data_IF_610281376093
#
_entry.id   IF_610281376093
#
_cell.length_a   1.000
_cell.length_b   1.000
_cell.length_c   1.000
_cell.angle_alpha   90.00
_cell.angle_beta   90.00
_cell.angle_gamma   90.00
#
_symmetry.space_group_name_H-M   'P 1'
#
loop_
_entity.id
_entity.type
_entity.pdbx_description
1 polymer ?
#
# COMPACT_ATOMS: atom_id res chain seq x y z
N UNK A 1 -22.87 40.28 4.97
CA UNK A 1 -20.90 40.41 5.56
C UNK A 1 -20.69 39.20 5.44
N UNK A 2 -19.59 38.34 5.17
CA UNK A 2 -19.07 37.07 5.22
C UNK A 2 -18.18 36.95 6.02
N UNK A 3 -18.25 35.96 7.42
CA UNK A 3 -17.49 35.80 8.24
C UNK A 3 -16.50 34.96 7.41
N UNK A 4 -15.24 35.67 7.64
CA UNK A 4 -13.93 34.64 7.29
C UNK A 4 -13.37 33.63 8.54
N UNK A 5 -13.55 32.42 8.33
CA UNK A 5 -12.83 31.62 9.13
C UNK A 5 -11.34 31.50 9.11
N UNK A 6 -11.15 32.16 9.54
CA UNK A 6 -9.51 31.99 9.69
C UNK A 6 -9.67 30.53 10.57
N UNK A 7 -8.15 29.78 9.27
CA UNK A 7 -8.04 28.80 10.12
C UNK A 7 -6.69 29.37 11.12
N UNK A 8 -6.65 28.76 12.12
CA UNK A 8 -5.38 28.69 12.65
C UNK A 8 -4.47 28.36 12.39
N UNK A 9 -3.22 29.59 12.66
CA UNK A 9 -2.39 28.69 12.06
C UNK A 9 -1.93 27.55 12.65
N UNK A 10 -0.89 26.96 11.34
CA UNK A 10 -0.43 25.58 11.50
C UNK A 10 1.09 25.26 11.96
N UNK A 11 0.92 24.69 12.98
CA UNK A 11 1.99 23.99 13.66
C UNK A 11 3.63 23.62 12.50
N UNK A 12 4.70 24.26 12.85
CA UNK A 12 6.03 24.08 12.00
C UNK A 12 5.31 22.41 11.87
N UNK A 13 5.61 21.52 12.72
CA UNK A 13 4.55 19.63 12.88
C UNK A 13 4.21 19.60 11.81
N UNK A 14 2.89 20.34 11.35
CA UNK A 14 1.78 20.08 10.96
C UNK A 14 2.80 20.58 9.31
N UNK A 15 2.93 21.00 9.31
CA UNK A 15 3.63 21.76 7.42
C UNK A 15 4.88 21.03 7.36
N UNK A 16 5.36 20.24 8.28
CA UNK A 16 6.21 19.75 8.08
C UNK A 16 5.64 18.34 7.63
N UNK A 17 4.69 17.39 8.18
CA UNK A 17 3.99 16.53 8.18
C UNK A 17 3.42 16.94 6.71
N UNK A 18 2.82 17.69 6.16
CA UNK A 18 2.36 17.68 5.09
C UNK A 18 3.17 17.72 3.70
N UNK A 19 4.39 18.16 4.26
CA UNK A 19 5.26 18.57 3.13
C UNK A 19 5.99 17.14 2.71
N UNK A 20 6.53 16.26 3.97
CA UNK A 20 6.68 15.09 3.89
C UNK A 20 5.62 13.76 3.06
N UNK A 21 4.08 14.31 3.28
CA UNK A 21 3.23 13.03 2.46
C UNK A 21 3.16 13.70 1.08
N UNK A 22 3.74 14.94 1.07
CA UNK A 22 3.28 15.60 -0.84
C UNK A 22 4.59 15.30 -1.73
N UNK A 23 5.78 15.25 -1.40
CA UNK A 23 6.80 15.31 -1.98
C UNK A 23 8.43 14.35 -1.64
N UNK A 24 8.93 13.75 -2.69
CA UNK A 24 8.83 14.44 -4.06
C UNK A 24 7.60 13.43 -4.97
N UNK A 25 7.17 12.47 -4.14
CA UNK A 25 6.01 11.53 -4.43
C UNK A 25 5.11 11.71 -3.55
N UNK A 26 3.43 11.56 -3.69
CA UNK A 26 2.61 11.53 -2.87
C UNK A 26 2.36 10.43 -2.10
N UNK A 27 2.66 10.25 -1.29
CA UNK A 27 1.68 8.41 -0.28
C UNK A 27 2.95 7.78 0.49
N UNK A 28 3.35 7.27 0.91
CA UNK A 28 4.21 6.36 1.88
C UNK A 28 4.34 5.06 1.15
N UNK A 29 3.63 4.66 0.37
CA UNK A 29 4.24 3.14 -0.63
C UNK A 29 4.23 2.63 -2.21
N UNK A 30 5.18 2.28 -2.29
CA UNK A 30 5.02 2.00 -4.11
C UNK A 30 5.34 0.24 -4.32
N UNK A 31 4.67 -0.16 -5.69
CA UNK A 31 5.18 -1.29 -5.46
C UNK A 31 6.15 -1.33 -6.57
N UNK A 32 7.59 -2.45 -6.06
CA UNK A 32 8.52 -2.49 -6.90
C UNK A 32 8.03 -4.40 -7.63
N UNK A 33 8.47 -4.38 -8.61
CA UNK A 33 8.94 -5.68 -9.37
C UNK A 33 9.91 -6.77 -8.60
N UNK A 34 9.85 -7.64 -8.43
CA UNK A 34 10.70 -8.53 -7.27
C UNK A 34 11.52 -9.51 -7.89
N UNK A 35 10.97 -9.94 -9.89
CA UNK A 35 11.43 -10.20 -10.95
C UNK A 35 12.13 -9.27 -12.01
N UNK A 36 12.79 -9.89 -12.58
CA UNK A 36 13.28 -9.16 -13.56
C UNK A 36 12.14 -9.06 -15.07
N UNK A 37 12.34 -7.72 -15.46
CA UNK A 37 11.10 -7.69 -16.84
C UNK A 37 11.90 -7.01 -17.74
N UNK A 38 13.26 -7.29 -17.96
CA UNK A 38 14.31 -6.44 -19.13
C UNK A 38 14.43 -6.96 -20.25
N UNK A 39 13.52 -8.37 -20.89
CA UNK A 39 13.66 -8.74 -22.26
C UNK A 39 12.32 -8.80 -22.15
N UNK A 40 12.10 -10.33 -23.61
CA UNK A 40 11.13 -10.86 -23.85
C UNK A 40 10.77 -12.07 -23.08
N UNK A 41 11.83 -12.53 -23.18
CA UNK A 41 11.77 -14.23 -22.11
C UNK A 41 11.41 -14.04 -20.80
N UNK A 42 12.07 -12.20 -19.90
CA UNK A 42 11.32 -12.26 -18.50
C UNK A 42 9.59 -11.52 -18.68
N UNK A 43 9.47 -10.81 -19.92
CA UNK A 43 7.97 -10.37 -20.16
C UNK A 43 6.89 -11.73 -20.22
N UNK A 44 7.02 -12.68 -20.96
CA UNK A 44 6.60 -14.21 -21.13
C UNK A 44 6.42 -15.04 -20.06
N UNK A 45 7.46 -14.88 -18.78
CA UNK A 45 7.55 -15.79 -17.59
C UNK A 45 6.61 -15.04 -16.74
N UNK A 46 6.95 -13.66 -16.99
CA UNK A 46 6.06 -13.02 -16.03
C UNK A 46 3.84 -12.69 -16.18
N UNK A 47 4.05 -12.75 -17.41
CA UNK A 47 2.95 -12.94 -18.12
C UNK A 47 2.63 -14.06 -19.38
N UNK A 48 1.70 -13.54 -19.83
CA UNK A 48 1.60 -14.73 -21.18
C UNK A 48 2.45 -14.84 -21.56
N UNK A 49 3.16 -16.49 -22.34
CA UNK A 49 2.11 -17.72 -21.57
C UNK A 49 2.86 -18.01 -20.74
N UNK A 50 4.02 -17.95 -20.18
CA UNK A 50 4.31 -18.03 -18.80
C UNK A 50 3.49 -18.26 -17.23
N UNK A 51 2.72 -17.14 -17.69
CA UNK A 51 1.78 -17.25 -15.67
C UNK A 51 0.93 -18.19 -15.89
N UNK A 52 0.40 -18.92 -16.49
CA UNK A 52 -0.36 -20.54 -16.83
C UNK A 52 -0.55 -21.48 -16.17
N UNK A 53 1.01 -21.55 -15.89
CA UNK A 53 1.94 -22.64 -15.14
C UNK A 53 1.30 -22.56 -14.26
N UNK A 54 1.66 -20.98 -13.15
CA UNK A 54 1.43 -21.45 -11.55
C UNK A 54 -0.03 -21.31 -11.36
N UNK A 55 -1.36 -21.04 -12.32
CA UNK A 55 -2.60 -20.28 -12.08
C UNK A 55 -3.08 -22.14 -12.42
N UNK A 56 -2.67 -22.83 -13.45
CA UNK A 56 -2.96 -24.41 -13.33
C UNK A 56 -2.81 -24.94 -12.05
N UNK A 57 -1.29 -24.73 -11.47
CA UNK A 57 -0.79 -25.75 -10.27
C UNK A 57 -1.75 -25.09 -9.27
N UNK A 58 -2.08 -23.81 -9.06
CA UNK A 58 -2.92 -23.49 -8.28
C UNK A 58 -4.74 -23.68 -8.32
N UNK A 59 -4.62 -24.22 -9.35
CA UNK A 59 -6.47 -24.54 -9.59
C UNK A 59 -6.06 -25.83 -9.10
N UNK A 60 -5.30 -26.94 -9.45
CA UNK A 60 -5.10 -28.19 -9.10
C UNK A 60 -4.75 -28.48 -7.73
N UNK A 61 -4.31 -27.46 -7.05
CA UNK A 61 -4.03 -27.20 -5.66
C UNK A 61 -3.80 -26.06 -4.86
N UNK A 62 -4.93 -25.79 -4.27
CA UNK A 62 -4.78 -24.05 -3.76
C UNK A 62 -3.77 -23.59 -2.68
N UNK A 63 -3.09 -25.12 -2.24
CA UNK A 63 -2.34 -24.29 -1.41
C UNK A 63 -1.15 -23.65 -2.08
N UNK A 64 -0.82 -24.25 -3.15
CA UNK A 64 0.35 -23.56 -4.00
C UNK A 64 0.43 -22.13 -4.34
N UNK A 65 -0.63 -21.75 -3.43
CA UNK A 65 -0.70 -20.45 -4.11
C UNK A 65 0.31 -19.59 -2.89
N UNK A 66 0.77 -20.03 -1.68
CA UNK A 66 1.67 -19.70 -0.49
C UNK A 66 2.71 -19.71 -1.37
N UNK A 67 3.26 -20.52 -2.42
CA UNK A 67 4.72 -21.09 -3.23
C UNK A 67 4.87 -19.79 -4.65
N UNK A 68 3.46 -19.88 -5.25
CA UNK A 68 3.61 -19.01 -6.40
C UNK A 68 2.95 -17.64 -5.99
N UNK A 69 2.72 -17.24 -5.08
CA UNK A 69 2.28 -15.81 -5.39
C UNK A 69 2.80 -15.55 -3.98
N UNK A 70 2.61 -13.72 -4.07
CA UNK A 70 3.14 -12.79 -2.80
C UNK A 70 2.34 -13.49 -1.17
N UNK A 71 0.94 -14.52 -1.27
CA UNK A 71 0.38 -14.42 -0.15
C UNK A 71 1.05 -15.16 0.58
N UNK A 72 1.89 -16.05 0.60
CA UNK A 72 2.48 -16.05 2.44
C UNK A 72 3.24 -15.16 2.78
N UNK A 73 3.54 -13.89 2.59
CA UNK A 73 4.18 -13.19 3.41
C UNK A 73 3.36 -11.81 3.22
N UNK A 74 2.12 -11.31 2.28
CA UNK A 74 1.45 -10.53 2.11
C UNK A 74 -0.03 -10.30 3.10
N UNK A 75 0.16 -9.01 3.48
CA UNK A 75 -0.93 -8.66 4.54
C UNK A 75 -1.83 -7.81 4.02
N UNK A 76 -2.87 -7.58 4.22
CA UNK A 76 -4.24 -6.50 3.91
C UNK A 76 -4.20 -5.64 5.24
N UNK A 77 -4.12 -4.44 5.10
CA UNK A 77 -4.32 -3.39 5.67
C UNK A 77 -5.75 -2.72 5.66
N UNK A 78 -6.88 -2.92 6.40
CA UNK A 78 -8.10 -2.86 5.71
C UNK A 78 -8.72 -1.97 6.66
N UNK A 79 -9.32 -0.84 6.73
CA UNK A 79 -10.63 0.14 7.04
C UNK A 79 -11.15 0.99 6.29
N UNK A 80 -12.48 1.20 7.21
CA UNK A 80 -13.35 1.94 6.69
C UNK A 80 -13.24 3.07 7.37
N UNK A 81 -12.41 4.05 7.94
CA UNK A 81 -12.45 5.11 8.34
C UNK A 81 -13.25 5.46 9.42
N UNK A 82 -14.05 4.52 10.27
CA UNK A 82 -14.86 5.22 11.45
C UNK A 82 -14.34 5.38 12.47
N UNK A 83 -13.00 5.18 13.06
CA UNK A 83 -12.35 4.88 14.42
C UNK A 83 -10.41 5.43 13.72
N UNK A 84 -10.03 6.12 13.29
CA UNK A 84 -8.80 6.92 13.12
C UNK A 84 -8.55 7.70 14.28
N UNK A 85 -7.32 6.47 15.19
CA UNK A 85 -6.84 7.49 16.29
C UNK A 85 -7.68 8.49 17.07
N UNK A 86 -7.31 9.36 17.33
CA UNK A 86 -8.28 10.23 17.79
C UNK A 86 -8.89 10.89 17.75
N UNK A 87 -9.13 10.68 16.21
CA UNK A 87 -9.67 11.60 15.57
C UNK A 87 -11.71 11.38 15.14
N UNK A 88 -11.52 10.07 15.40
CA UNK A 88 -12.79 9.31 15.47
C UNK A 88 -13.14 9.10 13.96
N UNK A 89 -14.63 9.01 13.43
CA UNK A 89 -15.32 9.01 12.04
C UNK A 89 -14.48 9.92 11.18
N UNK A 90 -13.86 9.83 10.65
CA UNK A 90 -13.44 10.84 9.24
C UNK A 90 -13.32 10.22 7.84
N UNK A 91 -13.89 9.06 7.95
CA UNK A 91 -14.00 8.13 6.69
C UNK A 91 -13.02 7.79 5.78
N UNK A 92 -13.42 6.75 5.15
CA UNK A 92 -12.11 5.92 3.89
C UNK A 92 -10.76 6.84 3.72
N UNK A 93 -11.15 7.70 3.01
CA UNK A 93 -9.84 8.69 2.18
C UNK A 93 -9.31 9.64 2.94
N UNK A 94 -9.98 9.85 4.26
CA UNK A 94 -8.55 10.50 5.25
C UNK A 94 -8.42 9.67 6.27
N UNK A 95 -8.78 8.04 6.01
CA UNK A 95 -7.95 7.49 7.37
C UNK A 95 -6.47 7.12 6.15
N UNK A 96 -6.67 7.50 4.91
CA UNK A 96 -5.85 6.49 3.94
C UNK A 96 -4.02 6.96 4.36
N UNK A 97 -3.66 8.27 4.65
CA UNK A 97 -2.44 8.59 5.45
C UNK A 97 -1.89 7.76 6.71
N UNK A 98 -2.88 7.07 7.63
CA UNK A 98 -2.42 6.38 8.57
C UNK A 98 -2.10 4.57 8.31
N UNK A 99 -3.43 4.46 7.47
CA UNK A 99 -3.14 2.73 6.70
C UNK A 99 -1.90 2.57 5.77
N UNK A 100 -1.27 3.80 4.97
CA UNK A 100 -0.26 3.75 4.82
C UNK A 100 0.81 3.14 5.55
N UNK A 101 1.00 3.98 6.62
CA UNK A 101 1.97 4.66 7.60
C UNK A 101 1.80 2.97 8.31
N UNK A 102 1.12 2.61 8.74
CA UNK A 102 1.01 0.59 9.09
C UNK A 102 1.67 0.08 8.26
N UNK A 103 1.67 -0.06 6.85
CA UNK A 103 1.53 -0.65 6.09
C UNK A 103 4.02 -0.75 5.99
N UNK A 104 4.26 0.46 5.97
CA UNK A 104 5.35 1.09 5.47
C UNK A 104 6.08 0.41 7.14
N UNK A 105 5.69 0.25 8.57
CA UNK A 105 6.11 0.13 9.71
C UNK A 105 6.14 -1.72 9.73
N UNK A 106 5.00 -2.31 9.20
CA UNK A 106 5.30 -3.78 8.53
C UNK A 106 6.69 -3.85 8.14
N UNK A 107 6.27 -3.34 6.97
CA UNK A 107 7.31 -4.01 5.78
C UNK A 107 9.07 -3.31 6.62
N UNK A 108 9.21 -2.31 7.25
CA UNK A 108 10.09 -1.94 7.89
C UNK A 108 10.61 -2.39 9.13
N UNK A 109 9.87 -2.91 9.49
CA UNK A 109 10.42 -3.79 11.00
C UNK A 109 9.95 -4.87 11.18
N UNK A 110 9.22 -5.83 9.96
CA UNK A 110 8.89 -7.34 9.86
C UNK A 110 9.21 -7.78 8.99
N UNK A 111 9.95 -7.45 7.94
CA UNK A 111 9.82 -7.73 6.88
C UNK A 111 8.42 -7.94 5.98
N UNK A 112 7.06 -7.72 6.30
CA UNK A 112 5.85 -8.39 5.82
C UNK A 112 5.29 -7.27 4.55
N UNK A 113 5.40 -8.10 3.84
CA UNK A 113 4.58 -6.98 2.82
C UNK A 113 2.77 -6.80 2.70
N UNK A 114 2.51 -5.36 2.22
CA UNK A 114 1.24 -5.08 2.79
C UNK A 114 0.69 -4.67 1.59
N UNK A 115 -0.60 -5.21 1.45
CA UNK A 115 -1.45 -4.25 0.29
C UNK A 115 -3.02 -3.60 1.47
#
# INVERSE_FOLDING_TARGET
>A
MEGENKKAARSDLDEAALYFHKHPRPGKLEIQATKPLGNQRDLALAYSPGVAAPCLEIRDNPAAAADYTARANLVGVVSNGSAVLGLGNIGPLASKPVMEGKAVLFKKFAGIDVE
#
